data_IF_069318273798
#
_entry.id   IF_069318273798
#
_cell.length_a   1.000
_cell.length_b   1.000
_cell.length_c   1.000
_cell.angle_alpha   90.00
_cell.angle_beta   90.00
_cell.angle_gamma   90.00
#
_symmetry.space_group_name_H-M   'P 1'
#
loop_
_entity.id
_entity.type
_entity.pdbx_description
1 polymer ?
#
# COMPACT_ATOMS: atom_id res chain seq x y z
N UNK A 1 -28.20 59.72 -22.60
CA UNK A 1 -28.73 58.80 -22.35
C UNK A 1 -28.50 57.73 -24.00
N UNK A 2 -27.62 56.38 -23.81
CA UNK A 2 -27.11 55.56 -25.13
C UNK A 2 -27.22 54.44 -24.45
N UNK A 3 -27.75 53.34 -24.41
CA UNK A 3 -27.79 52.27 -24.27
C UNK A 3 -26.73 51.42 -25.44
N UNK A 4 -25.73 50.65 -24.97
CA UNK A 4 -24.89 49.67 -25.77
C UNK A 4 -26.38 48.44 -25.83
N UNK A 5 -26.06 47.93 -27.13
CA UNK A 5 -26.28 46.46 -27.51
C UNK A 5 -25.84 45.37 -27.15
N UNK A 6 -27.44 44.48 -26.89
CA UNK A 6 -26.46 42.92 -26.65
C UNK A 6 -26.59 42.44 -28.00
N UNK A 7 -25.22 41.58 -27.69
CA UNK A 7 -24.60 40.43 -28.69
C UNK A 7 -25.00 39.55 -28.12
N UNK A 8 -25.80 39.00 -28.53
CA UNK A 8 -25.95 37.28 -28.07
C UNK A 8 -24.62 36.02 -28.88
N UNK A 9 -23.85 35.58 -27.97
CA UNK A 9 -23.29 34.57 -28.78
C UNK A 9 -23.91 33.28 -28.61
N UNK A 10 -24.45 32.77 -29.71
CA UNK A 10 -24.67 31.09 -29.58
C UNK A 10 -23.79 30.13 -29.87
N UNK A 11 -23.45 29.68 -28.61
CA UNK A 11 -22.62 28.75 -28.76
C UNK A 11 -23.11 26.84 -29.51
N UNK A 12 -22.92 26.83 -30.31
CA UNK A 12 -23.48 25.30 -30.98
C UNK A 12 -22.80 24.27 -30.25
N UNK A 13 -23.44 23.56 -29.41
CA UNK A 13 -22.88 22.16 -29.08
C UNK A 13 -23.31 20.92 -30.00
N UNK A 14 -22.32 20.64 -30.69
CA UNK A 14 -21.30 19.34 -31.35
C UNK A 14 -21.90 18.58 -29.88
N UNK A 15 -22.67 17.67 -30.34
CA UNK A 15 -22.57 15.84 -29.79
C UNK A 15 -21.64 15.11 -29.96
N UNK A 16 -20.71 14.95 -29.78
CA UNK A 16 -20.22 13.63 -29.75
C UNK A 16 -20.09 12.20 -29.16
N UNK A 17 -20.69 11.39 -30.82
CA UNK A 17 -21.45 10.51 -30.38
C UNK A 17 -20.44 9.36 -30.21
N UNK A 18 -20.08 8.74 -28.66
CA UNK A 18 -19.68 7.35 -28.80
C UNK A 18 -19.98 6.23 -29.33
N UNK A 19 -19.22 5.49 -30.12
CA UNK A 19 -19.44 3.56 -30.18
C UNK A 19 -19.45 3.25 -29.55
N UNK A 20 -20.13 2.12 -29.24
CA UNK A 20 -20.22 0.93 -28.33
C UNK A 20 -19.96 -0.01 -28.87
N UNK A 21 -19.13 -1.10 -28.35
CA UNK A 21 -18.19 -2.42 -28.36
C UNK A 21 -16.66 -2.26 -28.82
N UNK A 22 -15.63 -2.88 -28.12
CA UNK A 22 -14.84 -3.57 -28.59
C UNK A 22 -15.01 -5.33 -28.52
N UNK A 23 -14.57 -5.57 -29.70
CA UNK A 23 -15.03 -7.24 -30.02
C UNK A 23 -14.17 -8.32 -28.96
N UNK A 24 -14.51 -9.35 -28.71
CA UNK A 24 -13.71 -10.45 -27.57
C UNK A 24 -12.90 -10.89 -28.69
N UNK A 25 -11.61 -10.74 -28.19
CA UNK A 25 -10.40 -11.69 -28.98
C UNK A 25 -10.40 -12.76 -27.93
N UNK A 26 -10.79 -13.72 -28.28
CA UNK A 26 -10.55 -15.08 -27.53
C UNK A 26 -8.83 -15.52 -27.80
N UNK A 27 -8.25 -15.18 -26.23
CA UNK A 27 -6.73 -16.17 -26.19
C UNK A 27 -7.08 -17.45 -26.09
N UNK A 28 -5.96 -18.18 -26.46
CA UNK A 28 -6.17 -19.66 -26.64
C UNK A 28 -5.25 -20.52 -25.35
N UNK A 29 -5.99 -21.43 -24.96
CA UNK A 29 -6.07 -21.69 -23.47
C UNK A 29 -4.61 -22.94 -23.81
N UNK A 30 -3.55 -22.37 -22.80
CA UNK A 30 -2.13 -23.53 -22.96
C UNK A 30 -2.69 -23.73 -21.60
N UNK A 31 -2.92 -25.51 -22.04
CA UNK A 31 -3.00 -26.57 -21.52
C UNK A 31 -1.46 -27.06 -20.88
N UNK A 32 -1.02 -26.84 -19.60
CA UNK A 32 -0.01 -27.15 -18.75
C UNK A 32 -0.35 -28.18 -17.99
N UNK A 33 -0.27 -29.62 -18.34
CA UNK A 33 -0.72 -30.71 -17.78
C UNK A 33 0.92 -31.06 -16.80
N UNK A 34 0.97 -30.00 -15.94
CA UNK A 34 2.06 -31.10 -14.92
C UNK A 34 1.56 -32.32 -14.51
N UNK A 35 2.56 -33.59 -14.87
CA UNK A 35 2.39 -34.78 -14.38
C UNK A 35 3.57 -35.03 -13.36
N UNK A 36 2.26 -34.86 -12.33
CA UNK A 36 2.88 -35.31 -10.87
C UNK A 36 3.27 -36.99 -10.76
N UNK A 37 4.47 -36.94 -10.92
CA UNK A 37 4.88 -38.60 -10.64
C UNK A 37 5.04 -38.49 -8.89
N UNK A 38 4.44 -39.92 -9.27
CA UNK A 38 4.06 -40.52 -7.95
C UNK A 38 5.41 -41.37 -7.48
N UNK A 39 6.20 -41.00 -6.74
CA UNK A 39 7.34 -41.96 -6.42
C UNK A 39 6.55 -42.60 -5.16
N UNK A 40 6.77 -44.16 -5.80
CA UNK A 40 6.25 -45.69 -4.54
C UNK A 40 7.28 -45.66 -3.26
N UNK A 41 6.53 -45.27 -2.39
CA UNK A 41 7.19 -46.16 -1.12
C UNK A 41 7.52 -47.23 -1.16
N UNK A 42 8.63 -47.97 -1.27
CA UNK A 42 8.89 -49.59 -0.92
C UNK A 42 9.88 -49.47 0.08
N UNK A 43 8.94 -49.46 1.48
CA UNK A 43 9.85 -50.08 2.34
C UNK A 43 10.37 -52.11 2.39
N UNK A 44 11.23 -52.23 2.71
CA UNK A 44 11.71 -53.45 3.78
C UNK A 44 11.86 -53.29 4.78
N UNK A 45 11.52 -54.34 6.01
CA UNK A 45 11.42 -54.84 7.10
C UNK A 45 13.04 -54.75 8.08
N UNK A 46 13.08 -55.17 9.29
CA UNK A 46 14.21 -54.69 10.16
C UNK A 46 15.12 -56.53 10.40
N UNK A 47 16.14 -56.12 10.99
CA UNK A 47 16.56 -56.59 12.10
C UNK A 47 18.26 -56.37 12.27
N UNK A 48 18.45 -56.73 13.80
CA UNK A 48 19.91 -56.62 14.41
C UNK A 48 20.73 -55.27 15.02
N UNK A 49 20.20 -55.67 16.04
CA UNK A 49 21.83 -55.23 17.25
C UNK A 49 22.67 -55.81 17.72
N UNK A 50 23.70 -55.53 18.79
CA UNK A 50 24.47 -54.00 18.81
C UNK A 50 25.87 -54.30 18.80
N UNK A 51 26.49 -53.44 18.81
CA UNK A 51 27.51 -53.16 19.98
C UNK A 51 28.00 -51.81 20.18
N UNK A 52 28.30 -51.36 21.20
CA UNK A 52 28.82 -50.60 21.86
C UNK A 52 30.35 -50.64 22.25
N UNK A 53 31.25 -48.92 21.78
CA UNK A 53 31.63 -48.88 23.12
C UNK A 53 32.26 -47.60 23.43
N UNK A 54 31.99 -47.49 24.68
CA UNK A 54 31.94 -46.34 25.39
C UNK A 54 32.66 -45.54 25.43
N UNK A 55 32.72 -44.15 24.54
CA UNK A 55 33.77 -43.19 25.33
C UNK A 55 33.16 -41.72 25.86
N UNK A 56 33.88 -41.98 27.18
CA UNK A 56 33.09 -41.13 28.38
C UNK A 56 33.43 -39.25 28.03
N UNK A 57 32.55 -38.53 28.96
CA UNK A 57 32.64 -37.25 29.20
C UNK A 57 33.70 -36.43 28.41
N UNK A 58 33.11 -35.03 28.07
CA UNK A 58 33.02 -33.61 28.77
C UNK A 58 31.99 -32.90 28.63
N UNK A 59 30.75 -33.26 29.51
CA UNK A 59 29.71 -31.66 29.55
C UNK A 59 30.83 -30.30 29.41
N UNK A 60 30.50 -29.63 28.40
CA UNK A 60 30.61 -28.37 28.66
C UNK A 60 29.02 -27.60 28.92
N UNK A 61 28.87 -26.53 30.09
CA UNK A 61 27.80 -25.47 29.95
C UNK A 61 28.00 -24.42 29.36
N UNK A 62 26.91 -24.82 28.04
CA UNK A 62 26.71 -24.20 27.06
C UNK A 62 25.39 -23.33 27.83
N UNK A 63 25.99 -22.01 27.88
CA UNK A 63 24.43 -21.45 28.73
C UNK A 63 24.33 -20.65 26.96
N UNK A 64 22.85 -21.45 27.18
CA UNK A 64 22.01 -20.51 26.15
C UNK A 64 21.52 -19.43 26.64
N UNK A 65 21.97 -18.25 26.46
CA UNK A 65 21.68 -17.13 26.48
C UNK A 65 20.71 -17.31 25.59
N UNK A 66 19.09 -17.26 25.93
CA UNK A 66 18.30 -16.85 24.55
C UNK A 66 18.22 -15.63 24.80
N UNK A 67 18.51 -15.27 23.05
CA UNK A 67 18.00 -13.75 23.16
C UNK A 67 16.58 -13.38 23.22
N UNK A 68 16.11 -13.24 24.20
CA UNK A 68 14.99 -12.44 24.75
C UNK A 68 14.95 -11.40 23.48
N UNK A 69 14.50 -11.18 22.14
CA UNK A 69 13.93 -10.68 21.46
C UNK A 69 12.05 -10.31 21.82
N UNK A 70 12.95 -9.60 22.60
CA UNK A 70 11.00 -8.66 23.07
C UNK A 70 10.57 -8.41 21.97
N UNK A 71 9.25 -9.23 21.92
CA UNK A 71 8.51 -9.59 20.82
C UNK A 71 7.42 -8.62 21.84
N UNK A 72 7.38 -7.13 21.36
CA UNK A 72 5.87 -6.25 21.89
C UNK A 72 5.13 -6.45 21.09
N UNK A 73 4.33 -7.30 21.83
CA UNK A 73 3.33 -8.13 21.36
C UNK A 73 1.69 -6.70 21.20
N UNK A 74 1.67 -6.42 20.14
CA UNK A 74 0.70 -5.15 19.89
C UNK A 74 -0.55 -6.01 19.58
N UNK A 75 -1.70 -5.53 20.40
CA UNK A 75 -2.80 -6.40 20.30
C UNK A 75 -3.57 -7.24 18.70
N UNK A 76 -3.57 -8.28 18.49
CA UNK A 76 -3.48 -9.05 17.07
C UNK A 76 -4.95 -9.27 17.22
N UNK A 77 -5.61 -8.28 17.01
CA UNK A 77 -7.05 -8.90 16.83
C UNK A 77 -7.18 -9.23 15.56
N UNK A 78 -7.90 -10.19 14.75
CA UNK A 78 -7.98 -10.68 13.53
C UNK A 78 -7.81 -9.46 12.20
N UNK A 79 -7.14 -8.91 11.82
CA UNK A 79 -7.78 -7.85 10.78
C UNK A 79 -8.03 -8.31 9.46
N UNK A 80 -9.27 -8.22 9.01
CA UNK A 80 -9.82 -7.99 7.37
C UNK A 80 -8.98 -7.87 6.38
N UNK A 81 -8.36 -7.01 6.24
CA UNK A 81 -7.42 -6.60 5.63
C UNK A 81 -5.55 -7.04 5.43
N UNK A 82 -4.87 -7.22 4.40
CA UNK A 82 -3.38 -7.74 4.98
C UNK A 82 -2.74 -6.53 4.60
N UNK A 83 -2.82 -5.41 3.97
CA UNK A 83 -2.98 -4.24 3.98
C UNK A 83 -3.43 -2.88 3.92
N UNK A 84 -2.51 -1.70 4.53
CA UNK A 84 -3.32 -0.30 4.79
C UNK A 84 -2.57 0.54 3.72
N UNK A 85 -3.48 1.35 3.15
CA UNK A 85 -2.84 2.42 2.18
C UNK A 85 -3.29 3.27 3.10
N UNK A 86 -2.10 4.90 3.03
CA UNK A 86 -2.12 5.76 3.76
C UNK A 86 -2.18 7.04 2.56
N UNK A 87 -3.23 7.31 2.20
CA UNK A 87 -3.52 8.69 0.91
C UNK A 87 -3.81 9.54 1.03
N UNK A 88 -3.68 10.71 0.09
CA UNK A 88 -4.56 11.81 0.19
C UNK A 88 -4.90 12.15 -0.31
N UNK A 89 -6.43 12.34 0.38
CA UNK A 89 -7.98 12.61 -0.23
C UNK A 89 -8.16 13.85 -1.66
N UNK A 90 -7.21 15.23 -1.26
CA UNK A 90 -7.25 16.23 -1.63
C UNK A 90 -6.38 16.51 -2.79
N UNK A 91 -5.24 15.12 -2.89
CA UNK A 91 -4.14 15.25 -4.05
C UNK A 91 -5.11 14.41 -5.49
N UNK A 92 -5.23 15.06 -6.41
CA UNK A 92 -6.15 14.31 -7.82
C UNK A 92 -5.12 13.22 -8.50
N UNK A 93 -3.61 12.88 -8.10
CA UNK A 93 -3.03 12.74 -9.33
C UNK A 93 -2.92 11.15 -8.17
N UNK A 94 -2.98 11.72 -6.61
CA UNK A 94 -3.00 10.26 -5.55
C UNK A 94 -4.15 9.51 -5.80
N UNK A 95 -5.09 10.29 -6.34
CA UNK A 95 -6.88 9.61 -5.90
C UNK A 95 -6.72 8.68 -7.93
N UNK A 96 -6.38 9.28 -8.90
CA UNK A 96 -5.83 8.23 -9.60
C UNK A 96 -5.62 7.02 -9.02
N UNK A 97 -4.71 6.96 -8.78
CA UNK A 97 -3.85 5.94 -8.49
C UNK A 97 -4.70 4.77 -7.09
N UNK A 98 -5.61 5.50 -6.20
CA UNK A 98 -6.46 5.08 -5.15
C UNK A 98 -7.52 4.40 -6.19
N UNK A 99 -8.13 4.89 -7.09
CA UNK A 99 -9.26 4.59 -7.60
C UNK A 99 -8.85 3.47 -7.89
N UNK A 100 -8.14 3.46 -9.35
CA UNK A 100 -7.42 1.80 -9.84
C UNK A 100 -6.86 0.76 -8.71
N UNK A 101 -6.40 1.12 -7.75
CA UNK A 101 -6.12 -0.10 -6.75
C UNK A 101 -7.42 -0.17 -6.09
N UNK A 102 -8.56 0.69 -5.25
CA UNK A 102 -10.36 0.69 -5.52
C UNK A 102 -10.71 -0.83 -6.37
N UNK A 103 -10.87 -0.40 -7.34
CA UNK A 103 -11.69 -0.74 -8.28
C UNK A 103 -11.24 -2.55 -8.45
N UNK A 104 -9.49 -2.55 -8.89
CA UNK A 104 -9.17 -3.66 -8.81
C UNK A 104 -9.21 -4.33 -7.40
N UNK A 105 -9.28 -4.16 -6.00
CA UNK A 105 -9.74 -4.36 -4.70
C UNK A 105 -11.00 -4.99 -4.84
N UNK A 106 -11.64 -4.86 -5.52
CA UNK A 106 -13.48 -5.44 -5.32
C UNK A 106 -13.42 -6.67 -5.22
N UNK A 107 -12.04 -7.15 -6.24
CA UNK A 107 -11.77 -9.21 -6.62
C UNK A 107 -11.14 -9.17 -5.10
N UNK A 108 -10.49 -8.74 -4.67
CA UNK A 108 -8.94 -9.53 -4.18
C UNK A 108 -9.41 -9.09 -2.68
N UNK A 109 -10.15 -7.96 -1.88
CA UNK A 109 -10.50 -7.73 -0.24
C UNK A 109 -9.64 -7.66 0.35
N UNK A 110 -7.82 -7.18 0.02
CA UNK A 110 -6.74 -7.04 0.51
C UNK A 110 -6.41 -5.62 1.12
N UNK A 111 -6.41 -4.92 0.68
CA UNK A 111 -6.26 -3.28 0.99
C UNK A 111 -7.74 -2.34 1.49
N UNK A 112 -6.88 -1.77 2.96
CA UNK A 112 -7.71 -1.13 3.56
C UNK A 112 -7.45 0.33 3.36
N UNK A 113 -8.01 1.42 2.92
CA UNK A 113 -7.67 2.37 2.33
C UNK A 113 -7.70 4.05 3.76
N UNK A 114 -6.58 4.56 3.74
CA UNK A 114 -7.18 5.53 4.77
C UNK A 114 -6.81 6.94 4.06
N UNK A 115 -7.74 7.82 4.26
CA UNK A 115 -7.72 8.91 3.77
C UNK A 115 -6.65 9.92 5.17
N UNK A 116 -5.61 10.45 4.70
CA UNK A 116 -5.02 10.86 5.95
C UNK A 116 -5.34 12.48 5.55
N UNK A 117 -5.95 13.43 4.51
CA UNK A 117 -6.77 14.59 4.66
C UNK A 117 -8.69 14.28 5.26
N UNK A 118 -8.63 13.39 5.47
CA UNK A 118 -9.75 13.05 6.23
C UNK A 118 -9.46 13.94 8.21
N UNK A 119 -10.73 14.29 8.92
CA UNK A 119 -10.55 15.12 9.62
C UNK A 119 -11.36 14.08 10.86
N UNK A 120 -11.42 12.43 10.77
CA UNK A 120 -11.30 11.09 11.41
C UNK A 120 -9.95 10.59 11.19
N UNK A 121 -8.70 10.92 11.03
CA UNK A 121 -7.58 10.71 10.76
C UNK A 121 -6.22 10.45 11.99
N UNK A 122 -6.87 8.95 12.71
CA UNK A 122 -6.10 9.17 14.10
C UNK A 122 -4.66 8.58 13.86
N UNK A 123 -3.39 9.12 14.23
CA UNK A 123 -1.87 8.48 14.34
C UNK A 123 -1.88 7.22 15.03
N UNK A 124 -2.87 7.12 15.91
CA UNK A 124 -2.78 6.19 16.89
C UNK A 124 -2.98 4.77 16.35
N UNK A 125 -4.33 4.58 15.30
CA UNK A 125 -4.16 3.83 14.51
C UNK A 125 -3.68 3.44 13.48
N UNK A 126 -2.38 4.32 13.16
CA UNK A 126 -1.96 4.34 11.74
C UNK A 126 -0.48 4.46 12.07
N UNK A 127 0.20 3.16 13.04
CA UNK A 127 1.45 3.28 13.83
C UNK A 127 1.99 4.52 13.91
N UNK A 128 1.69 5.42 14.88
CA UNK A 128 2.05 6.62 14.94
C UNK A 128 2.51 7.71 14.02
N UNK A 129 2.18 7.75 12.70
CA UNK A 129 2.15 8.14 11.72
C UNK A 129 1.50 9.47 11.49
N UNK A 130 2.15 10.78 11.98
CA UNK A 130 1.13 11.95 11.92
C UNK A 130 0.87 12.26 10.77
N UNK A 131 -0.06 13.34 10.44
CA UNK A 131 -0.15 13.72 9.29
C UNK A 131 0.60 14.37 8.57
N UNK A 132 2.24 15.27 9.36
CA UNK A 132 3.07 15.69 8.31
C UNK A 132 3.97 14.76 7.35
N UNK A 133 4.25 13.80 8.68
CA UNK A 133 4.96 12.29 8.04
C UNK A 133 4.02 12.04 6.77
N UNK A 134 2.94 11.33 6.84
CA UNK A 134 1.97 10.72 6.03
C UNK A 134 1.92 11.71 4.96
N UNK A 135 2.01 12.62 4.98
CA UNK A 135 2.06 14.09 3.95
C UNK A 135 3.29 14.28 3.42
N UNK A 136 4.06 13.66 3.77
CA UNK A 136 5.75 13.64 3.24
C UNK A 136 6.16 12.94 2.26
N UNK A 137 5.63 11.78 2.29
CA UNK A 137 6.13 10.47 1.39
C UNK A 137 5.17 9.62 1.77
N UNK A 138 4.58 8.32 0.53
CA UNK A 138 3.65 7.49 0.20
C UNK A 138 3.75 6.41 1.86
N UNK A 139 2.53 5.74 2.52
CA UNK A 139 3.07 4.89 3.34
C UNK A 139 1.96 3.86 3.43
N UNK A 140 2.33 2.84 3.26
CA UNK A 140 1.80 1.37 3.65
C UNK A 140 2.00 0.67 4.91
N UNK A 141 1.33 -0.04 5.81
CA UNK A 141 1.06 -0.47 6.82
C UNK A 141 0.42 -1.73 6.97
N UNK A 142 1.17 -2.61 6.98
CA UNK A 142 0.78 -4.25 6.63
C UNK A 142 0.19 -5.00 7.82
N UNK A 143 -0.31 -6.28 7.61
CA UNK A 143 -1.57 -6.47 9.04
C UNK A 143 -0.31 -7.06 10.42
N UNK A 144 0.69 -7.32 10.17
CA UNK A 144 1.67 -7.16 10.83
C UNK A 144 2.57 -6.22 11.49
N UNK A 145 1.99 -4.84 11.19
CA UNK A 145 2.14 -4.00 11.51
C UNK A 145 3.44 -3.18 10.82
N UNK A 146 4.22 -3.88 9.87
CA UNK A 146 5.09 -3.25 9.68
C UNK A 146 4.44 -1.98 8.48
N UNK A 147 5.41 -1.32 8.79
CA UNK A 147 5.49 0.11 7.89
C UNK A 147 6.32 -0.05 6.74
N UNK A 148 6.48 0.15 5.46
CA UNK A 148 6.62 0.38 4.34
C UNK A 148 6.70 1.90 3.87
N UNK A 149 7.50 2.58 3.18
CA UNK A 149 7.26 3.83 2.30
C UNK A 149 7.84 3.77 1.05
N UNK A 150 7.86 5.00 0.07
CA UNK A 150 8.17 4.72 -1.17
C UNK A 150 7.68 3.95 -2.38
N UNK A 151 8.89 3.78 -2.98
CA UNK A 151 8.92 2.54 -4.25
C UNK A 151 8.06 1.44 -3.15
N UNK A 152 8.53 0.96 -2.08
CA UNK A 152 8.06 -0.29 -1.28
C UNK A 152 6.62 -0.54 -1.13
N UNK A 153 5.78 0.46 -0.75
CA UNK A 153 4.48 0.91 -0.37
C UNK A 153 3.97 0.59 -1.86
N UNK A 154 4.03 0.90 -3.02
CA UNK A 154 3.97 1.32 -4.07
C UNK A 154 3.75 -0.55 -4.73
N UNK A 155 4.77 -0.92 -4.48
CA UNK A 155 5.44 -2.65 -4.78
C UNK A 155 4.66 -3.63 -3.93
N UNK A 156 4.26 -3.48 -2.71
CA UNK A 156 3.40 -4.31 -1.82
C UNK A 156 1.76 -4.05 -2.06
N UNK A 157 1.74 -2.76 -2.35
CA UNK A 157 -0.08 -2.53 -2.67
C UNK A 157 -0.83 -3.33 -3.98
N UNK A 158 0.65 -3.22 -5.36
CA UNK A 158 0.43 -3.74 -5.96
C UNK A 158 0.70 -5.70 -6.16
N UNK A 159 1.50 -5.42 -5.39
CA UNK A 159 0.83 -7.67 -5.04
C UNK A 159 0.25 -7.92 -4.17
N UNK A 160 -0.74 -6.87 -3.63
CA UNK A 160 -1.80 -7.25 -3.04
C UNK A 160 -3.08 -7.41 -3.54
N UNK A 161 -3.02 -6.59 -5.21
CA UNK A 161 -4.01 -6.58 -6.21
C UNK A 161 -3.98 -7.39 -7.33
N UNK A 162 -2.66 -8.30 -7.53
CA UNK A 162 -2.59 -9.53 -8.68
C UNK A 162 -1.42 -8.58 -9.73
N UNK A 163 -1.24 -7.36 -9.40
CA UNK A 163 -0.04 -6.13 -10.33
C UNK A 163 1.11 -6.51 -9.92
N UNK A 164 1.79 -7.30 -8.91
CA UNK A 164 2.82 -7.52 -8.36
C UNK A 164 4.19 -7.62 -10.15
N UNK A 165 3.84 -8.40 -10.83
CA UNK A 165 4.63 -8.43 -11.95
C UNK A 165 4.89 -7.24 -12.53
N UNK A 166 4.45 -5.73 -12.58
CA UNK A 166 4.92 -4.48 -13.02
C UNK A 166 6.06 -4.72 -11.92
N UNK A 167 6.13 -4.44 -10.64
CA UNK A 167 7.66 -4.47 -10.04
C UNK A 167 8.32 -5.44 -10.09
N UNK A 168 8.39 -6.51 -11.34
CA UNK A 168 9.19 -7.63 -11.23
C UNK A 168 10.22 -7.41 -11.56
N UNK A 169 10.14 -6.23 -12.85
CA UNK A 169 11.84 -5.65 -13.66
C UNK A 169 12.13 -5.02 -13.17
N UNK A 170 11.37 -4.36 -11.90
CA UNK A 170 12.46 -3.05 -10.84
C UNK A 170 12.84 -3.52 -10.30
N UNK A 171 12.66 -5.27 -9.72
CA UNK A 171 13.81 -6.25 -8.52
C UNK A 171 15.33 -5.59 -8.62
N UNK A 172 15.72 -5.68 -10.18
CA UNK A 172 16.96 -5.30 -10.39
C UNK A 172 17.99 -3.92 -9.29
N UNK A 173 18.82 -4.10 -8.83
CA UNK A 173 18.78 -3.67 -7.34
C UNK A 173 19.23 -2.02 -7.89
N UNK A 174 20.03 -1.98 -9.21
CA UNK A 174 20.63 -0.45 -9.49
C UNK A 174 18.99 0.46 -10.27
N UNK A 175 18.25 -0.24 -10.59
CA UNK A 175 17.02 0.13 -11.21
C UNK A 175 16.32 0.83 -9.96
N UNK A 176 16.31 -0.18 -9.08
CA UNK A 176 15.33 0.32 -7.82
C UNK A 176 15.84 1.71 -7.09
N UNK A 177 17.15 1.93 -7.07
CA UNK A 177 17.78 2.97 -6.30
C UNK A 177 17.66 4.27 -7.51
N UNK A 178 17.42 4.23 -8.60
CA UNK A 178 17.42 5.09 -9.60
C UNK A 178 15.61 5.21 -9.33
N UNK A 179 14.84 4.63 -9.33
CA UNK A 179 13.42 4.53 -8.93
C UNK A 179 13.08 5.60 -7.66
N UNK A 180 13.90 4.95 -6.59
CA UNK A 180 13.64 5.93 -5.57
C UNK A 180 14.14 7.06 -5.32
N UNK A 181 15.61 7.48 -6.05
CA UNK A 181 15.54 8.87 -6.21
C UNK A 181 14.50 9.61 -7.05
N UNK A 182 14.16 9.03 -8.03
CA UNK A 182 13.11 9.75 -9.20
C UNK A 182 11.64 9.99 -7.93
N UNK A 183 11.69 9.31 -7.45
CA UNK A 183 10.52 9.32 -6.46
C UNK A 183 10.16 10.28 -5.21
N UNK A 184 11.73 10.60 -4.75
CA UNK A 184 11.87 11.73 -3.72
C UNK A 184 11.56 12.79 -4.13
N UNK A 185 12.40 13.01 -5.57
CA UNK A 185 12.20 14.61 -6.47
C UNK A 185 10.64 14.43 -6.55
N UNK A 186 9.65 13.67 -6.81
CA UNK A 186 8.63 13.38 -7.38
C UNK A 186 7.13 13.94 -6.17
N UNK A 187 7.98 13.34 -4.82
CA UNK A 187 7.45 13.76 -3.44
C UNK A 187 7.50 15.00 -3.03
N UNK A 188 8.29 15.51 -3.58
CA UNK A 188 8.68 17.26 -2.90
C UNK A 188 7.84 18.03 -3.84
N UNK A 189 7.79 17.66 -5.25
CA UNK A 189 7.33 18.48 -6.16
C UNK A 189 5.85 18.40 -6.58
N UNK A 190 5.14 17.06 -6.14
CA UNK A 190 3.85 16.74 -6.38
C UNK A 190 2.51 17.72 -5.99
N UNK A 191 3.10 18.32 -4.71
CA UNK A 191 1.75 19.23 -4.16
C UNK A 191 2.08 20.86 -5.55
N UNK A 192 2.85 21.28 -5.56
CA UNK A 192 3.00 22.44 -6.82
C UNK A 192 2.57 21.63 -7.97
N UNK A 193 2.69 20.74 -8.54
CA UNK A 193 2.67 19.85 -9.78
C UNK A 193 1.21 19.68 -10.03
N UNK A 194 0.26 19.74 -8.51
CA UNK A 194 -1.17 19.60 -8.43
C UNK A 194 -1.86 20.31 -8.07
N UNK A 195 -1.53 21.73 -7.98
CA UNK A 195 -2.35 23.09 -7.68
C UNK A 195 -2.75 23.17 -6.13
N UNK A 196 -2.06 21.73 -5.55
CA UNK A 196 -2.21 21.94 -3.87
C UNK A 196 -1.59 23.31 -3.41
N UNK A 197 -1.83 23.12 -2.27
CA UNK A 197 -1.40 24.72 -1.42
C UNK A 197 0.35 23.93 -0.81
N UNK A 198 1.37 24.27 -0.11
CA UNK A 198 2.46 24.15 0.26
C UNK A 198 1.92 23.94 1.51
N UNK A 199 2.43 23.02 1.68
CA UNK A 199 2.56 21.97 3.21
C UNK A 199 2.10 22.72 4.50
N UNK A 200 3.06 23.82 4.73
CA UNK A 200 2.70 24.89 5.53
C UNK A 200 1.63 25.27 5.57
N UNK A 201 0.85 26.13 4.80
CA UNK A 201 -0.36 26.90 4.91
C UNK A 201 -1.45 25.37 5.08
N UNK A 202 -1.26 24.42 4.49
CA UNK A 202 -2.46 23.08 5.11
C UNK A 202 -2.35 22.52 6.32
N UNK A 203 -0.68 22.52 7.47
CA UNK A 203 -0.79 22.64 8.61
C UNK A 203 -0.93 23.44 9.36
N UNK A 204 -0.97 24.92 8.72
CA UNK A 204 -1.63 25.94 9.51
C UNK A 204 -2.88 25.62 9.37
N UNK A 205 -4.02 25.24 8.25
CA UNK A 205 -5.26 25.12 8.24
C UNK A 205 -5.36 24.20 9.46
N UNK A 206 -5.35 23.11 9.50
CA UNK A 206 -5.13 22.26 10.34
C UNK A 206 -5.03 22.25 11.82
N UNK A 207 -4.31 23.03 12.33
CA UNK A 207 -3.44 23.52 13.47
C UNK A 207 -4.65 24.95 14.15
N UNK A 208 -5.40 25.47 13.06
CA UNK A 208 -5.90 26.81 13.77
C UNK A 208 -7.47 25.78 13.50
N UNK A 209 -8.14 24.93 12.93
CA UNK A 209 -9.08 24.01 12.98
C UNK A 209 -9.23 23.60 14.73
N UNK A 210 -8.49 22.54 14.38
CA UNK A 210 -8.23 22.10 16.00
C UNK A 210 -8.11 23.07 17.14
N UNK A 211 -7.75 24.05 17.13
CA UNK A 211 -7.87 25.31 18.12
C UNK A 211 -9.30 26.02 17.97
N UNK A 212 -9.70 25.76 17.12
CA UNK A 212 -11.39 26.54 16.73
C UNK A 212 -12.07 25.61 17.68
N UNK A 213 -11.62 24.27 17.26
CA UNK A 213 -12.34 22.91 17.88
C UNK A 213 -12.53 22.85 19.54
N UNK A 214 -11.34 23.42 19.94
CA UNK A 214 -11.17 23.23 21.51
C UNK A 214 -11.93 23.78 22.07
N UNK A 215 -11.96 24.98 21.64
CA UNK A 215 -12.79 26.70 22.27
C UNK A 215 -14.16 26.51 22.28
N UNK A 216 -14.53 25.72 20.97
CA UNK A 216 -15.95 25.63 21.11
C UNK A 216 -16.86 23.66 20.54
N UNK A 217 -17.23 23.58 22.25
CA UNK A 217 -18.28 22.29 22.18
C UNK A 217 -18.73 21.79 20.91
N UNK A 218 -17.93 22.02 19.75
CA UNK A 218 -19.17 22.43 18.43
C UNK A 218 -18.22 21.73 17.17
N UNK A 219 -17.28 20.81 17.46
CA UNK A 219 -16.79 20.00 16.24
C UNK A 219 -17.51 18.88 16.23
N UNK A 220 -19.05 18.42 15.91
CA UNK A 220 -19.38 17.32 15.43
C UNK A 220 -19.78 17.91 13.58
N UNK A 221 -19.50 17.63 13.06
CA UNK A 221 -20.36 17.42 11.78
C UNK A 221 -20.58 15.50 11.58
#
# INVERSE_FOLDING_TARGET
MALPLRVATAASVSRISIPKNPAFISLPHFNCTLKFLNSASLHPRPNVLPTRPHHYIRAISEATVEPEISKKQKNDSPKDWKIKMLYDGDCPLCMREVNMLRERNKSYGTIKFVDIGSDDYSPDENQSIDYETAMGKIHAILSDGTVVTDVEAFRRLYEHVGLGWIYAITKYEPIAKIADSVYGVWAKYRLQITGRQPIQEILEARKKKGELCKDSNACKM
#
